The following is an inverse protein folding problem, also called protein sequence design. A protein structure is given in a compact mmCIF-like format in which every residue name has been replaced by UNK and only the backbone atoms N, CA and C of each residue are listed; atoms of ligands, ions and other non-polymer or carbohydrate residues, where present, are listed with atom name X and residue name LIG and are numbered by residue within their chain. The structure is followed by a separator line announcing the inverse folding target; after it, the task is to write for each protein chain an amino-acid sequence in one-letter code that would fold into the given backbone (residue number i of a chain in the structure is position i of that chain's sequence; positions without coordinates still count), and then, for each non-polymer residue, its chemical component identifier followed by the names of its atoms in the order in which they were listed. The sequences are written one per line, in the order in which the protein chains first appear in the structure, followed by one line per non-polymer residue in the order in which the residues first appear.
data_IF_528815691922
#
_entry.id   IF_528815691922
#
_cell.length_a   1.000
_cell.length_b   1.000
_cell.length_c   1.000
_cell.angle_alpha   90.00
_cell.angle_beta   90.00
_cell.angle_gamma   90.00
#
_symmetry.space_group_name_H-M   'P 1'
#
loop_
_entity.id
_entity.type
_entity.pdbx_description
1 polymer ?
#
# COMPACT_ATOMS: atom_id res chain seq x y z
N UNK A 1 -0.59 18.89 1.66
CA UNK A 1 1.02 18.31 1.47
C UNK A 1 0.89 19.24 -0.18
N UNK A 2 2.20 19.40 -0.45
CA UNK A 2 2.51 19.78 -1.98
C UNK A 2 2.32 18.66 -3.01
N UNK A 3 1.41 18.59 -4.27
CA UNK A 3 1.37 17.33 -5.05
C UNK A 3 2.69 16.58 -5.46
N UNK A 4 3.94 17.11 -5.38
CA UNK A 4 5.43 16.77 -5.71
C UNK A 4 5.55 15.80 -5.03
N UNK A 5 5.05 16.35 -3.31
CA UNK A 5 5.82 15.61 -2.20
C UNK A 5 4.51 14.39 -2.37
N UNK A 6 3.37 14.38 -2.22
CA UNK A 6 2.39 13.50 -2.65
C UNK A 6 2.75 12.40 -3.49
N UNK A 7 3.07 12.73 -4.50
CA UNK A 7 3.83 11.75 -5.74
C UNK A 7 5.09 10.85 -5.11
N UNK A 8 6.21 12.48 -5.02
CA UNK A 8 7.28 11.15 -4.49
C UNK A 8 6.60 10.19 -3.46
N UNK A 9 5.93 10.56 -2.59
CA UNK A 9 5.86 9.42 -1.39
C UNK A 9 5.32 8.23 -2.23
N UNK A 10 3.89 8.47 -3.12
CA UNK A 10 3.64 6.89 -3.53
C UNK A 10 4.52 6.48 -4.12
N UNK A 11 5.62 7.52 -4.71
CA UNK A 11 6.41 6.58 -5.66
C UNK A 11 7.44 5.21 -4.41
N UNK A 12 7.77 5.88 -3.76
CA UNK A 12 8.04 4.63 -2.88
C UNK A 12 7.65 4.13 -1.73
N UNK A 13 6.67 4.28 -1.81
CA UNK A 13 5.37 2.88 -1.16
C UNK A 13 5.70 2.18 -2.17
N UNK A 14 5.48 2.43 -3.76
CA UNK A 14 5.29 1.41 -4.54
C UNK A 14 6.85 0.98 -4.83
N UNK A 15 7.53 1.26 -4.82
CA UNK A 15 9.05 0.28 -4.67
C UNK A 15 9.38 -0.11 -3.47
N UNK A 16 8.83 -0.09 -1.98
CA UNK A 16 8.68 -1.17 -1.04
C UNK A 16 7.91 -1.95 -1.55
N UNK A 17 6.68 -1.49 -2.25
CA UNK A 17 5.84 -3.12 -2.61
C UNK A 17 6.56 -3.92 -3.42
N UNK A 18 7.14 -3.76 -4.31
CA UNK A 18 8.02 -4.64 -4.82
C UNK A 18 8.67 -5.74 -4.39
N UNK A 19 8.95 -5.41 -2.65
CA UNK A 19 9.73 -6.19 -1.81
C UNK A 19 9.18 -7.49 -1.44
N UNK A 20 7.89 -7.54 -1.62
CA UNK A 20 6.64 -8.62 -1.35
C UNK A 20 6.74 -9.61 -2.41
N UNK A 21 6.93 -10.82 -1.28
CA UNK A 21 7.08 -11.98 -1.90
C UNK A 21 5.81 -12.64 -2.15
N UNK A 22 4.68 -12.11 -1.76
CA UNK A 22 3.57 -12.02 -2.76
C UNK A 22 3.54 -12.33 -3.98
N UNK A 23 2.82 -13.05 -4.66
CA UNK A 23 2.65 -13.48 -5.84
C UNK A 23 1.44 -13.14 -6.74
N UNK A 24 0.20 -12.92 -5.77
CA UNK A 24 -0.93 -12.41 -6.85
C UNK A 24 -1.16 -11.24 -6.57
N UNK A 25 -0.66 -9.90 -5.51
CA UNK A 25 -0.84 -8.97 -5.06
C UNK A 25 0.58 -8.41 -4.31
N UNK A 26 1.18 -7.64 -5.08
CA UNK A 26 2.25 -6.60 -4.23
C UNK A 26 1.81 -5.54 -3.64
N UNK A 27 1.65 -5.15 -2.49
CA UNK A 27 1.58 -4.01 -2.07
C UNK A 27 2.30 -3.54 -0.92
N UNK A 28 2.46 -1.89 -1.20
CA UNK A 28 3.15 -0.93 -0.47
C UNK A 28 2.20 0.38 0.00
N UNK A 29 3.16 0.38 1.26
CA UNK A 29 2.85 1.36 2.27
C UNK A 29 3.77 2.18 3.27
N UNK A 30 3.23 3.72 2.83
CA UNK A 30 4.25 4.15 4.21
C UNK A 30 3.55 5.26 5.14
N UNK A 31 4.01 5.86 6.31
CA UNK A 31 3.62 6.43 7.04
C UNK A 31 4.72 8.07 7.59
N UNK A 32 4.09 9.01 6.84
CA UNK A 32 4.95 9.79 7.02
C UNK A 32 4.55 11.36 7.57
N UNK A 33 5.10 11.57 9.05
CA UNK A 33 4.99 12.56 9.73
C UNK A 33 5.98 13.46 9.98
N UNK A 34 6.10 15.02 10.18
CA UNK A 34 7.00 16.28 10.03
C UNK A 34 7.98 15.90 9.00
N UNK A 35 7.05 15.84 7.49
CA UNK A 35 8.01 15.58 6.75
C UNK A 35 9.26 14.08 6.25
N UNK A 36 8.67 13.57 7.18
CA UNK A 36 9.47 12.19 7.10
C UNK A 36 8.73 10.85 7.34
N UNK A 37 9.55 10.03 6.57
CA UNK A 37 9.18 8.43 6.78
C UNK A 37 9.26 7.83 8.15
N UNK A 38 8.53 7.36 8.51
CA UNK A 38 8.11 7.25 9.79
C UNK A 38 8.34 5.44 10.05
N UNK A 39 7.14 5.07 9.19
CA UNK A 39 7.23 3.36 8.77
C UNK A 39 6.87 3.10 7.53
N UNK A 40 7.71 2.18 7.32
CA UNK A 40 7.22 1.55 6.13
C UNK A 40 6.79 -0.05 6.30
N UNK A 41 5.89 -0.34 5.10
CA UNK A 41 5.42 -1.75 4.87
C UNK A 41 4.75 -1.85 3.96
N UNK A 42 5.02 -3.66 3.29
CA UNK A 42 4.52 -4.19 2.21
C UNK A 42 3.95 -5.45 2.51
N UNK A 43 3.37 -5.90 1.93
CA UNK A 43 2.32 -7.48 2.12
C UNK A 43 3.41 -8.54 2.40
N UNK A 44 3.17 -8.99 3.27
CA UNK A 44 3.97 -10.07 3.80
C UNK A 44 3.70 -11.14 4.71
N UNK A 45 4.62 -12.66 4.94
CA UNK A 45 4.49 -13.54 6.32
C UNK A 45 5.00 -12.66 7.26
N UNK A 46 4.81 -13.01 8.44
CA UNK A 46 5.68 -12.26 9.94
C UNK A 46 6.92 -12.86 9.77
N UNK A 47 7.25 -12.19 10.25
CA UNK A 47 8.91 -12.26 10.70
C UNK A 47 9.52 -13.59 11.34
N UNK A 48 10.80 -14.23 10.79
CA UNK A 48 10.88 -15.32 11.93
C UNK A 48 10.57 -16.70 10.95
N UNK A 49 9.33 -16.69 10.12
CA UNK A 49 8.82 -17.71 9.51
C UNK A 49 9.25 -17.80 7.95
N UNK A 50 8.20 -19.27 7.18
CA UNK A 50 8.28 -18.79 5.44
C UNK A 50 8.08 -17.44 4.54
N UNK A 51 8.68 -17.15 3.69
CA UNK A 51 7.90 -15.95 3.03
C UNK A 51 7.14 -16.37 2.34
N UNK A 52 6.49 -17.51 2.13
CA UNK A 52 5.85 -18.65 1.08
C UNK A 52 4.54 -17.68 1.53
N UNK A 53 3.89 -16.84 0.59
CA UNK A 53 2.52 -15.74 0.91
C UNK A 53 1.32 -17.01 0.82
N UNK A 54 1.25 -17.78 -0.40
CA UNK A 54 0.32 -18.11 -0.97
C UNK A 54 0.09 -19.93 -0.83
N UNK A 55 -0.74 -20.71 -0.60
CA UNK A 55 -1.09 -21.77 -0.63
C UNK A 55 -2.21 -22.15 -1.41
N UNK A 56 -1.95 -22.97 -2.32
CA UNK A 56 -3.15 -23.54 -3.43
C UNK A 56 -3.68 -22.10 -4.43
N UNK A 57 -2.72 -21.12 -4.42
CA UNK A 57 -3.47 -19.58 -5.42
C UNK A 57 -3.92 -19.16 -4.25
N UNK A 58 -3.98 -19.41 -2.77
CA UNK A 58 -4.66 -18.54 -1.91
C UNK A 58 -3.79 -17.58 -1.39
N UNK A 59 -3.93 -16.77 -0.69
CA UNK A 59 -3.06 -15.81 0.29
C UNK A 59 -3.82 -16.93 1.91
N UNK A 60 -2.27 -16.88 2.71
CA UNK A 60 -2.57 -17.20 3.83
C UNK A 60 -2.91 -16.89 4.83
N UNK A 61 -3.44 -17.51 6.06
CA UNK A 61 -4.46 -16.41 6.75
C UNK A 61 -3.40 -15.28 7.41
N UNK A 62 -1.87 -15.95 7.76
CA UNK A 62 -1.38 -15.42 8.60
C UNK A 62 -0.23 -14.20 7.72
N UNK A 63 -0.55 -14.04 6.25
CA UNK A 63 -0.16 -13.08 5.35
C UNK A 63 -0.71 -11.39 6.21
N UNK A 64 0.61 -10.59 6.60
CA UNK A 64 0.00 -9.24 7.07
C UNK A 64 -0.55 -8.01 5.25
N UNK A 65 -0.71 -7.44 5.85
CA UNK A 65 -1.35 -6.33 4.79
C UNK A 65 -0.18 -5.31 4.59
N UNK A 66 0.29 -4.72 4.24
CA UNK A 66 0.97 -3.60 3.95
C UNK A 66 0.73 -2.33 4.85
N UNK A 67 -0.15 -2.33 5.07
CA UNK A 67 -1.02 -1.13 6.32
C UNK A 67 -0.70 -1.74 7.83
N UNK A 68 -1.58 -2.79 7.62
CA UNK A 68 -0.95 -3.44 9.09
C UNK A 68 0.35 -3.74 9.23
N UNK A 69 1.10 -3.93 8.60
CA UNK A 69 2.64 -4.11 8.90
C UNK A 69 2.94 -2.59 8.90
N UNK A 70 2.80 -1.45 8.51
CA UNK A 70 3.28 -0.19 8.39
C UNK A 70 3.03 0.07 9.94
N UNK A 71 1.80 -0.46 10.33
CA UNK A 71 1.28 0.44 12.03
C UNK A 71 1.72 -0.58 13.06
N UNK A 72 1.93 -1.66 12.63
CA UNK A 72 2.58 -2.50 13.91
C UNK A 72 3.89 -1.96 13.80
N UNK A 73 4.86 -1.68 12.95
CA UNK A 73 5.64 -1.31 13.45
C UNK A 73 6.26 -0.18 13.79
N UNK A 74 5.08 0.71 14.01
CA UNK A 74 4.73 2.02 15.01
C UNK A 74 4.89 1.75 16.60
N UNK A 75 4.67 0.03 17.12
CA UNK A 75 4.63 -0.39 17.99
C UNK A 75 6.27 -1.00 18.40
N UNK A 76 7.21 -0.65 17.68
CA UNK A 76 8.55 -1.13 17.94
C UNK A 76 9.17 0.39 18.30
N UNK A 77 8.69 1.35 17.52
CA UNK A 77 9.44 2.76 17.70
C UNK A 77 8.74 3.58 18.59
N UNK A 78 9.46 4.98 18.97
CA UNK A 78 9.22 6.06 19.76
C UNK A 78 7.85 6.66 18.58
N UNK A 79 7.94 6.47 17.72
CA UNK A 79 7.25 7.40 16.49
C UNK A 79 5.20 6.98 16.91
N UNK A 80 4.73 7.56 16.70
CA UNK A 80 3.31 7.56 17.03
C UNK A 80 2.42 7.53 15.73
N UNK A 81 1.79 7.36 14.92
CA UNK A 81 0.55 7.57 13.90
C UNK A 81 -0.37 8.85 13.92
N UNK A 82 -0.79 8.95 15.27
CA UNK A 82 -0.97 10.58 15.68
C UNK A 82 -1.00 11.94 14.49
N UNK A 83 -2.17 12.56 14.01
CA UNK A 83 -1.69 13.30 12.55
C UNK A 83 -1.02 13.14 11.84
N UNK A 84 -0.19 11.99 11.34
CA UNK A 84 0.26 11.00 10.55
C UNK A 84 -0.84 10.99 8.82
N UNK A 85 0.17 10.99 7.72
CA UNK A 85 -0.39 10.37 6.50
C UNK A 85 0.33 9.46 5.91
N UNK A 86 -0.89 8.44 5.43
CA UNK A 86 -0.41 7.22 4.74
C UNK A 86 -0.90 7.32 3.26
N UNK A 87 0.21 6.32 2.70
CA UNK A 87 0.39 6.52 1.52
C UNK A 87 0.26 5.24 1.03
N UNK A 88 -0.41 4.46 0.29
CA UNK A 88 -0.48 3.23 -0.03
C UNK A 88 -0.68 2.95 -1.46
N UNK A 89 -0.57 1.59 -2.35
CA UNK A 89 -0.44 1.40 -3.67
C UNK A 89 -1.67 1.04 -3.66
N UNK A 90 -2.70 0.39 -2.69
CA UNK A 90 -3.88 -0.01 -3.69
C UNK A 90 -4.98 1.00 -1.93
N UNK A 91 -6.17 0.52 -2.37
CA UNK A 91 -6.78 0.72 -1.22
C UNK A 91 -7.34 -0.30 0.02
N UNK A 92 -7.76 0.10 1.34
CA UNK A 92 -7.36 -0.71 1.99
C UNK A 92 -8.87 -2.17 2.50
N UNK A 93 -8.83 -2.77 2.45
CA UNK A 93 -9.62 -3.94 3.01
C UNK A 93 -10.22 -3.43 4.57
N UNK A 94 -11.90 -4.09 5.14
CA UNK A 94 -12.13 -3.57 6.14
C UNK A 94 -11.22 -3.46 7.06
N UNK A 95 -10.39 -4.69 7.57
CA UNK A 95 -9.37 -4.70 8.96
C UNK A 95 -8.64 -3.91 8.72
N UNK A 96 -7.71 -3.72 7.73
CA UNK A 96 -7.07 -2.33 7.34
C UNK A 96 -7.24 -0.75 8.19
N UNK A 97 -8.81 -0.75 7.26
CA UNK A 97 -9.51 0.66 7.24
C UNK A 97 -9.76 0.77 8.65
N UNK A 98 -9.99 -0.08 9.83
CA UNK A 98 -10.17 0.04 11.07
C UNK A 98 -8.76 0.25 11.86
N UNK A 99 -7.93 -0.42 11.69
CA UNK A 99 -6.54 -0.21 11.77
C UNK A 99 -5.95 1.15 11.47
N UNK A 100 -6.02 1.81 10.33
CA UNK A 100 -5.84 3.41 9.95
C UNK A 100 -6.84 4.47 10.88
N UNK A 101 -8.05 4.04 11.22
CA UNK A 101 -9.11 4.70 12.03
C UNK A 101 -8.21 4.99 13.43
N UNK A 102 -7.60 4.11 13.78
CA UNK A 102 -7.59 3.23 15.41
C UNK A 102 -5.96 4.09 16.12
N UNK A 103 -4.95 4.35 14.46
CA UNK A 103 -4.16 4.71 14.36
C UNK A 103 -3.55 6.03 14.31
N UNK A 104 -4.59 6.69 14.58
CA UNK A 104 -4.79 8.43 14.54
C UNK A 104 -4.22 8.89 12.99
N UNK A 105 -3.87 8.03 12.07
CA UNK A 105 -3.73 8.88 10.70
C UNK A 105 -5.12 9.28 10.58
N UNK A 106 -4.33 11.42 9.91
CA UNK A 106 -5.54 12.03 9.47
C UNK A 106 -5.94 11.95 7.88
N UNK A 107 -4.80 11.44 7.06
CA UNK A 107 -4.74 11.37 5.78
C UNK A 107 -4.33 10.27 5.26
N UNK A 108 -5.43 9.36 3.92
CA UNK A 108 -5.12 8.48 3.66
C UNK A 108 -5.34 8.59 1.88
N UNK A 109 -4.23 8.24 1.43
CA UNK A 109 -4.09 8.74 0.14
C UNK A 109 -3.16 7.10 -0.54
N UNK A 110 -4.15 6.49 -2.02
CA UNK A 110 -3.69 5.44 -2.61
C UNK A 110 -4.07 5.55 -4.07
N UNK A 111 -3.28 4.69 -4.87
CA UNK A 111 -3.71 4.98 -6.30
C UNK A 111 -4.78 3.99 -7.01
N UNK A 112 -5.10 2.47 -6.45
CA UNK A 112 -5.57 1.16 -7.33
C UNK A 112 -6.45 1.38 -6.19
N UNK A 113 -7.61 0.83 -6.42
CA UNK A 113 -8.45 0.03 -6.09
C UNK A 113 -8.60 -1.40 -6.01
N UNK A 114 -8.89 -1.52 -4.39
CA UNK A 114 -9.09 -2.94 -4.36
C UNK A 114 -10.18 -3.65 -4.87
N UNK A 115 -9.92 -5.14 -4.56
CA UNK A 115 -11.07 -5.79 -4.61
C UNK A 115 -12.92 -5.33 -4.77
N UNK A 116 -12.67 -4.49 -3.89
CA UNK A 116 -14.03 -3.78 -3.92
C UNK A 116 -13.84 -2.23 -3.04
N UNK A 117 -14.54 -1.29 -3.07
CA UNK A 117 -14.45 -0.34 -2.68
C UNK A 117 -14.94 -0.29 -0.53
N UNK A 118 -15.30 -1.76 -0.05
CA UNK A 118 -15.66 -1.76 1.46
C UNK A 118 -14.71 -0.92 2.64
N UNK A 119 -13.41 -1.26 2.21
CA UNK A 119 -12.69 -0.19 3.29
C UNK A 119 -12.55 1.08 3.15
N UNK A 120 -12.67 1.54 2.19
CA UNK A 120 -13.18 3.25 1.86
C UNK A 120 -14.55 3.43 2.59
N UNK A 121 -15.25 2.71 2.40
CA UNK A 121 -16.73 2.89 2.81
C UNK A 121 -16.53 3.26 4.44
N UNK A 122 -15.95 2.33 4.96
CA UNK A 122 -15.51 2.25 6.70
C UNK A 122 -14.74 3.44 6.98
N UNK A 123 -13.70 3.82 6.39
CA UNK A 123 -13.11 5.20 7.00
C UNK A 123 -14.00 6.43 6.05
N UNK A 124 -14.63 6.98 5.18
CA UNK A 124 -15.67 7.63 5.54
C UNK A 124 -16.44 7.88 6.34
N UNK A 125 -16.88 6.63 6.56
CA UNK A 125 -18.25 6.68 7.46
C UNK A 125 -17.80 7.11 9.06
N UNK A 126 -16.72 7.40 9.19
CA UNK A 126 -15.89 7.77 10.76
C UNK A 126 -15.58 8.85 10.76
N UNK A 127 -15.18 9.72 9.64
CA UNK A 127 -14.87 11.40 9.63
C UNK A 127 -13.72 12.02 9.60
N UNK A 128 -12.54 10.86 10.03
CA UNK A 128 -11.86 11.32 11.01
C UNK A 128 -10.56 10.91 9.81
N UNK A 129 -10.83 10.67 8.69
CA UNK A 129 -9.46 10.39 7.67
C UNK A 129 -9.97 10.86 6.71
N UNK A 130 -9.00 12.04 6.22
CA UNK A 130 -9.39 12.55 4.63
C UNK A 130 -8.94 11.66 3.83
N UNK A 131 -9.59 11.30 2.49
CA UNK A 131 -9.70 10.19 1.92
C UNK A 131 -9.03 10.78 0.08
N UNK A 132 -7.87 10.38 -0.56
CA UNK A 132 -7.29 11.16 -1.58
C UNK A 132 -7.14 9.84 -2.60
N UNK A 133 -7.93 9.91 -3.64
CA UNK A 133 -7.29 8.79 -4.69
C UNK A 133 -6.48 9.46 -5.52
N UNK A 134 -5.35 8.79 -6.00
CA UNK A 134 -4.56 9.29 -7.20
C UNK A 134 -4.03 8.28 -8.39
N UNK A 135 -4.05 9.55 -9.46
CA UNK A 135 -3.93 7.97 -10.69
C UNK A 135 -2.67 8.11 -10.93
N UNK A 136 -2.20 6.79 -10.90
CA UNK A 136 -0.68 6.35 -11.34
C UNK A 136 -0.40 7.24 -13.07
N UNK A 137 0.77 8.12 -12.74
CA UNK A 137 1.29 8.41 -13.91
C UNK A 137 1.98 7.76 -14.33
N UNK A 138 2.07 7.15 -15.78
CA UNK A 138 2.29 5.85 -16.48
C UNK A 138 3.38 6.43 -17.40
N UNK A 139 4.77 6.81 -16.85
CA UNK A 139 5.74 7.52 -17.55
C UNK A 139 5.77 6.86 -19.34
N UNK A 140 6.04 8.18 -19.98
CA UNK A 140 6.08 7.26 -21.70
C UNK A 140 7.08 6.21 -22.13
N UNK A 141 8.12 5.88 -21.21
CA UNK A 141 9.02 4.89 -21.06
C UNK A 141 8.38 3.56 -20.81
N UNK A 142 7.33 3.81 -19.42
CA UNK A 142 6.72 2.04 -19.63
C UNK A 142 5.79 2.29 -20.32
N UNK A 143 4.95 3.47 -21.12
CA UNK A 143 4.17 2.34 -22.12
C UNK A 143 4.69 2.04 -23.36
N UNK A 144 5.94 2.55 -23.66
CA UNK A 144 6.84 1.91 -24.67
C UNK A 144 7.37 0.36 -24.38
N UNK A 145 7.22 0.09 -23.30
CA UNK A 145 8.17 -1.42 -22.45
C UNK A 145 6.83 -2.06 -22.44
N UNK A 146 5.69 -1.79 -22.34
CA UNK A 146 4.75 -2.23 -22.37
C UNK A 146 4.20 -3.04 -23.60
N UNK A 147 4.02 -2.06 -24.56
CA UNK A 147 3.95 -2.17 -26.01
C UNK A 147 4.69 -3.47 -26.21
N UNK A 148 6.05 -3.21 -26.26
CA UNK A 148 6.83 -4.31 -26.56
C UNK A 148 7.02 -5.83 -26.32
N UNK A 149 6.46 -6.28 -25.09
CA UNK A 149 6.21 -6.78 -24.33
C UNK A 149 5.11 -7.83 -25.00
N UNK A 150 3.97 -6.64 -25.78
CA UNK A 150 2.50 -7.23 -26.16
C UNK A 150 3.29 -7.60 -27.57
N UNK A 151 3.89 -7.15 -27.98
CA UNK A 151 4.58 -7.52 -29.45
C UNK A 151 4.86 -8.84 -29.27
N UNK A 152 5.90 -8.92 -28.59
CA UNK A 152 6.78 -10.32 -28.37
C UNK A 152 5.56 -11.53 -28.02
N UNK A 153 4.85 -11.23 -27.15
CA UNK A 153 3.73 -12.01 -26.56
C UNK A 153 3.20 -12.32 -28.01
N UNK A 154 2.85 -11.40 -29.05
CA UNK A 154 1.98 -11.76 -29.85
C UNK A 154 2.80 -13.05 -30.85
N UNK A 155 3.90 -12.95 -31.11
CA UNK A 155 5.06 -13.83 -31.96
C UNK A 155 4.90 -15.74 -31.15
N UNK A 156 4.50 -15.48 -29.80
CA UNK A 156 4.67 -17.03 -29.15
C UNK A 156 3.39 -17.51 -28.81
N UNK A 157 2.17 -17.41 -29.74
CA UNK A 157 0.87 -17.53 -29.66
C UNK A 157 1.03 -18.63 -30.64
#
# INVERSE_FOLDING_TARGET
MKEKFIEAHLKVAREYGKLSTATRLQVGCIIVKDDRIISIGYNGMPSGGSNVCEEDGKSKPEVLHAEANAITKLAKSTESGQDSYMFCTYAPCIDCAKLILQSGIKEFHYEESYKNENGIEVLKKYSNVDIFKHEREVSFLQYIEGEDYDEEAGYLG
#
